data_IF_921479163486
#
_entry.id   IF_921479163486
#
_cell.length_a   1.000
_cell.length_b   1.000
_cell.length_c   1.000
_cell.angle_alpha   90.00
_cell.angle_beta   90.00
_cell.angle_gamma   90.00
#
_symmetry.space_group_name_H-M   'P 1'
#
loop_
_entity.id
_entity.type
_entity.pdbx_description
1 polymer ?
#
# COMPACT_ATOMS: atom_id res chain seq x y z
N UNK A 1 9.17 0.76 9.76
CA UNK A 1 9.83 1.72 9.16
C UNK A 1 10.86 3.01 9.52
N UNK A 2 11.79 3.09 9.18
CA UNK A 2 12.89 4.31 9.41
C UNK A 2 12.51 5.37 8.97
N UNK A 3 12.62 6.69 9.92
CA UNK A 3 12.29 7.80 9.42
C UNK A 3 12.55 8.25 8.43
N UNK A 4 13.99 8.05 7.85
CA UNK A 4 14.37 8.57 6.65
C UNK A 4 14.19 7.71 5.70
N UNK A 5 13.34 6.84 5.81
CA UNK A 5 12.45 5.30 4.82
C UNK A 5 11.56 6.03 4.69
N UNK A 6 10.50 6.02 5.65
CA UNK A 6 9.18 7.19 5.20
C UNK A 6 9.32 8.79 4.86
N UNK A 7 10.44 9.55 5.11
CA UNK A 7 10.30 10.87 4.35
C UNK A 7 10.79 10.62 2.81
N UNK A 8 11.63 9.47 2.54
CA UNK A 8 11.41 9.24 1.14
C UNK A 8 10.36 8.94 0.43
N UNK A 9 9.63 7.88 1.03
CA UNK A 9 7.99 7.56 0.73
C UNK A 9 7.03 8.01 0.46
N UNK A 10 6.91 9.00 1.63
CA UNK A 10 6.16 10.41 1.78
C UNK A 10 6.82 11.47 1.26
N UNK A 11 7.81 11.53 0.60
CA UNK A 11 8.18 13.34 -0.06
C UNK A 11 7.62 13.79 -0.73
N UNK A 12 6.41 13.29 -1.81
CA UNK A 12 5.78 14.29 -2.68
C UNK A 12 4.87 15.00 -1.69
N UNK A 13 4.54 14.50 -0.21
CA UNK A 13 3.49 15.33 0.88
C UNK A 13 4.04 15.99 1.12
N UNK A 14 5.73 16.54 0.98
CA UNK A 14 6.39 17.37 1.43
C UNK A 14 5.66 18.90 1.93
N UNK A 15 5.82 19.55 3.05
CA UNK A 15 5.18 20.77 3.51
C UNK A 15 3.53 20.93 3.52
N UNK A 16 2.98 19.49 3.29
CA UNK A 16 1.49 19.59 3.31
C UNK A 16 1.70 19.36 4.95
N UNK A 17 0.29 20.59 5.48
CA UNK A 17 -0.10 20.42 7.12
C UNK A 17 0.29 18.89 7.90
N UNK A 18 -0.42 17.87 7.03
CA UNK A 18 -0.62 16.49 7.80
C UNK A 18 0.72 16.01 7.79
N UNK A 19 1.60 16.45 6.88
CA UNK A 19 2.72 15.38 6.21
C UNK A 19 3.80 15.15 7.98
N UNK A 20 4.03 16.01 8.84
CA UNK A 20 4.55 15.32 10.02
C UNK A 20 4.16 14.66 11.22
N UNK A 21 2.49 14.48 11.27
CA UNK A 21 1.86 13.45 11.52
C UNK A 21 2.12 12.51 11.19
N UNK A 22 2.07 12.48 9.59
CA UNK A 22 2.11 10.98 8.75
C UNK A 22 3.20 10.85 9.19
N UNK A 23 4.61 11.19 9.10
CA UNK A 23 5.84 10.58 8.90
C UNK A 23 5.82 9.96 10.55
N UNK A 24 5.36 10.83 11.34
CA UNK A 24 5.32 10.30 12.98
C UNK A 24 4.88 9.24 12.96
N UNK A 25 3.55 9.02 12.60
CA UNK A 25 2.33 7.68 12.74
C UNK A 25 2.84 6.32 12.29
N UNK A 26 3.95 6.96 11.04
CA UNK A 26 4.17 5.49 10.21
C UNK A 26 5.70 4.93 10.51
N UNK A 27 6.07 5.52 11.47
CA UNK A 27 7.35 5.45 11.87
C UNK A 27 6.57 5.12 13.81
N UNK A 28 6.01 4.81 14.03
CA UNK A 28 5.36 4.49 15.31
C UNK A 28 5.95 2.91 15.63
N UNK A 29 5.47 2.45 14.77
CA UNK A 29 5.65 0.85 15.08
C UNK A 29 6.36 0.44 13.81
N UNK A 30 6.31 -1.52 13.83
CA UNK A 30 6.33 -2.00 12.66
C UNK A 30 5.49 -1.73 11.77
N UNK A 31 6.07 -2.18 10.27
CA UNK A 31 4.82 -2.15 8.84
C UNK A 31 5.80 -3.69 8.44
N UNK A 32 4.16 -4.00 8.25
CA UNK A 32 4.64 -5.08 6.83
C UNK A 32 4.21 -4.88 5.70
N UNK A 33 5.17 -4.65 4.76
CA UNK A 33 5.53 -4.63 3.16
C UNK A 33 5.43 -5.83 2.04
N UNK A 34 4.41 -5.53 1.20
CA UNK A 34 4.52 -6.80 0.84
C UNK A 34 4.30 -6.14 -1.15
N UNK A 35 5.16 -6.92 -1.85
CA UNK A 35 4.60 -6.86 -3.51
C UNK A 35 3.68 -7.78 -4.02
N UNK A 36 2.82 -7.40 -4.49
CA UNK A 36 1.32 -8.39 -4.72
C UNK A 36 1.16 -7.98 -6.79
N UNK A 37 1.39 -9.32 -6.89
CA UNK A 37 1.52 -9.42 -8.33
C UNK A 37 0.09 -9.67 -9.36
N UNK A 38 -0.67 -9.33 -10.13
CA UNK A 38 -1.69 -10.05 -10.98
C UNK A 38 -2.30 -8.94 -11.74
N UNK A 39 -3.65 -9.68 -12.77
CA UNK A 39 -4.10 -8.46 -13.92
C UNK A 39 -4.58 -7.56 -12.58
N UNK A 40 -4.62 -5.82 -13.50
CA UNK A 40 -5.00 -4.92 -12.66
C UNK A 40 -4.50 -5.12 -11.28
N UNK A 41 -3.89 -5.10 -11.19
CA UNK A 41 -3.12 -5.51 -9.18
C UNK A 41 -3.68 -4.83 -8.42
N UNK A 42 -3.14 -2.85 -8.91
CA UNK A 42 -3.12 -1.55 -8.50
C UNK A 42 -4.35 -1.37 -8.24
N UNK A 43 -5.01 -1.77 -9.24
CA UNK A 43 -6.58 -0.97 -9.11
C UNK A 43 -7.51 -2.39 -8.18
N UNK A 44 -7.07 -3.04 -8.43
CA UNK A 44 -7.84 -4.37 -7.44
C UNK A 44 -7.67 -4.23 -5.88
N UNK A 45 -6.03 -4.16 -5.43
CA UNK A 45 -6.15 -3.95 -4.20
C UNK A 45 -6.24 -2.88 -3.88
N UNK A 46 -5.97 -1.47 -4.09
CA UNK A 46 -6.82 -0.44 -4.03
C UNK A 46 -8.36 -0.75 -3.77
N UNK A 47 -9.06 -0.94 -4.83
CA UNK A 47 -10.43 -1.72 -4.02
C UNK A 47 -11.03 -2.11 -2.88
N UNK A 48 -10.16 -3.55 -3.11
CA UNK A 48 -10.27 -4.29 -1.44
C UNK A 48 -9.84 -3.50 -0.48
N UNK A 49 -8.86 -2.59 -0.26
CA UNK A 49 -8.31 -1.67 0.57
C UNK A 49 -9.92 -0.72 1.36
N UNK A 50 -10.56 0.23 0.24
CA UNK A 50 -11.40 0.95 0.10
C UNK A 50 -11.23 2.59 0.19
N UNK A 51 -12.01 3.14 0.22
CA UNK A 51 -12.10 4.47 -0.08
C UNK A 51 -10.84 5.31 1.37
N UNK A 52 -9.76 6.23 0.95
CA UNK A 52 -8.73 7.02 1.81
C UNK A 52 -9.48 6.84 2.89
N UNK A 53 -10.26 8.37 3.28
CA UNK A 53 -11.11 8.00 3.94
C UNK A 53 -12.51 6.94 4.68
N UNK A 54 -11.86 6.53 5.41
CA UNK A 54 -12.83 5.34 6.30
C UNK A 54 -13.99 5.29 6.05
N UNK A 55 -14.74 6.52 6.80
CA UNK A 55 -15.94 7.08 6.74
C UNK A 55 -16.95 6.92 5.42
N UNK A 56 -16.11 6.47 4.55
CA UNK A 56 -16.12 6.98 3.06
C UNK A 56 -16.55 5.58 1.99
N UNK A 57 -15.70 4.20 2.91
CA UNK A 57 -15.47 3.16 2.48
C UNK A 57 -16.52 2.33 2.67
N UNK A 58 -16.34 1.31 1.60
CA UNK A 58 -17.72 0.30 1.82
C UNK A 58 -17.94 -0.80 2.34
N UNK A 59 -18.66 -1.43 3.41
CA UNK A 59 -18.32 -2.23 4.08
C UNK A 59 -18.12 -3.93 2.85
N UNK A 60 -17.40 -4.63 3.47
CA UNK A 60 -16.24 -5.44 2.84
C UNK A 60 -14.77 -4.82 2.44
N UNK A 61 -14.88 -3.67 2.23
CA UNK A 61 -13.43 -3.27 2.46
C UNK A 61 -12.55 -3.36 3.32
N UNK A 62 -11.16 -3.60 3.26
CA UNK A 62 -10.50 -3.62 4.88
C UNK A 62 -10.70 -2.25 5.77
N UNK A 63 -10.68 -0.74 4.94
CA UNK A 63 -11.03 0.21 5.79
C UNK A 63 -12.63 0.62 6.33
N UNK A 64 -13.36 0.23 5.48
CA UNK A 64 -14.92 -0.02 5.48
C UNK A 64 -15.14 -0.79 6.71
N UNK A 65 -14.06 -2.28 7.02
CA UNK A 65 -14.64 -3.14 8.51
C UNK A 65 -13.49 -2.66 9.47
N UNK A 66 -12.19 -2.02 8.90
CA UNK A 66 -11.49 -2.00 10.27
C UNK A 66 -11.28 -0.31 10.70
N UNK A 67 -11.16 0.59 10.06
CA UNK A 67 -10.67 1.55 10.39
C UNK A 67 -11.82 2.74 10.37
N UNK A 68 -11.50 4.03 11.64
CA UNK A 68 -12.53 4.89 11.68
C UNK A 68 -12.28 6.25 11.21
N UNK A 69 -10.88 6.42 11.01
CA UNK A 69 -10.37 7.91 10.25
C UNK A 69 -9.88 7.88 9.61
N UNK A 70 -9.47 9.01 8.80
CA UNK A 70 -8.64 9.05 7.60
C UNK A 70 -6.95 8.97 7.63
N UNK A 71 -6.40 9.74 9.41
CA UNK A 71 -5.15 9.46 9.59
C UNK A 71 -4.98 7.98 10.69
N UNK A 72 -5.88 7.15 10.10
CA UNK A 72 -5.71 5.42 11.23
C UNK A 72 -6.33 4.61 10.18
N UNK A 73 -5.79 4.30 8.63
CA UNK A 73 -6.67 3.85 7.48
C UNK A 73 -6.17 2.54 7.37
N UNK A 74 -5.00 2.08 8.41
CA UNK A 74 -4.54 0.89 8.42
C UNK A 74 -3.74 0.50 7.16
N UNK A 75 -3.61 0.82 6.07
CA UNK A 75 -3.48 0.07 5.19
C UNK A 75 -3.03 1.18 3.80
N UNK A 76 -1.31 0.81 3.38
CA UNK A 76 -1.14 1.50 2.13
C UNK A 76 -0.94 0.73 0.90
N UNK A 77 -1.35 1.79 -0.14
CA UNK A 77 -1.46 0.81 -1.40
C UNK A 77 -0.99 2.29 -3.10
N UNK A 78 -0.02 1.93 -3.53
CA UNK A 78 0.20 3.00 -4.89
C UNK A 78 -0.83 2.94 -5.22
N UNK A 79 -0.66 4.17 -6.06
CA UNK A 79 -2.18 5.20 -6.49
C UNK A 79 -2.11 4.89 -8.11
N UNK A 80 -0.92 4.23 -8.37
CA UNK A 80 -0.65 3.98 -10.22
C UNK A 80 1.09 3.43 -10.34
N UNK A 81 0.71 2.78 -11.58
CA UNK A 81 1.79 2.07 -12.11
C UNK A 81 3.21 2.84 -11.82
N UNK A 82 3.28 3.65 -12.31
CA UNK A 82 4.89 4.89 -11.64
C UNK A 82 5.04 4.74 -10.66
N UNK A 83 4.05 5.13 -9.69
CA UNK A 83 4.16 5.12 -7.67
C UNK A 83 4.46 3.67 -7.55
N UNK A 84 4.00 2.72 -7.99
CA UNK A 84 3.94 1.51 -7.53
C UNK A 84 5.73 0.44 -7.73
N UNK A 85 5.98 1.27 -8.96
CA UNK A 85 7.41 1.17 -9.39
C UNK A 85 8.58 1.44 -8.43
N UNK A 86 8.34 3.12 -8.17
CA UNK A 86 9.26 3.49 -7.52
C UNK A 86 8.98 3.02 -5.71
N UNK A 87 7.84 2.92 -5.25
CA UNK A 87 7.54 2.19 -3.81
C UNK A 87 8.55 1.12 -4.02
N UNK A 88 8.36 -0.11 -4.48
CA UNK A 88 9.03 -1.60 -4.66
C UNK A 88 10.18 -1.35 -4.85
N UNK A 89 11.06 -0.31 -5.65
CA UNK A 89 12.47 0.01 -5.84
C UNK A 89 13.00 0.52 -4.31
N UNK A 90 11.87 1.34 -3.76
CA UNK A 90 12.35 1.84 -2.82
C UNK A 90 12.82 0.99 -1.41
N UNK A 91 11.54 0.10 -1.19
CA UNK A 91 11.13 -0.88 -0.15
C UNK A 91 12.18 -1.93 -0.62
N UNK A 92 11.88 -2.85 -1.71
CA UNK A 92 12.73 -3.83 -1.93
C UNK A 92 13.98 -3.81 -2.73
N UNK A 93 15.16 -4.69 -2.09
CA UNK A 93 16.11 -5.15 -3.35
C UNK A 93 15.38 -6.19 -4.56
N UNK A 94 15.93 -6.07 -5.90
CA UNK A 94 15.47 -7.27 -6.60
C UNK A 94 15.42 -8.51 -6.09
N UNK A 95 16.69 -9.19 -5.69
CA UNK A 95 16.74 -10.20 -4.75
C UNK A 95 15.85 -10.93 -3.95
N UNK A 96 15.04 -9.68 -3.32
CA UNK A 96 13.98 -9.84 -2.23
C UNK A 96 12.69 -10.49 -2.72
N UNK A 97 12.37 -9.93 -4.07
CA UNK A 97 11.31 -10.40 -4.98
C UNK A 97 11.57 -11.74 -5.17
N UNK A 98 10.24 -12.57 -4.73
CA UNK A 98 10.29 -14.25 -5.49
C UNK A 98 9.72 -14.26 -6.71
N UNK A 99 10.27 -14.84 -7.75
CA UNK A 99 9.72 -15.34 -9.16
C UNK A 99 8.99 -17.18 -8.97
N UNK A 100 7.81 -17.09 -9.23
CA UNK A 100 7.36 -18.30 -8.27
C UNK A 100 5.95 -18.79 -9.23
N UNK A 101 5.93 -19.55 -9.64
CA UNK A 101 4.37 -19.92 -10.40
C UNK A 101 3.42 -20.57 -8.90
N UNK A 102 2.25 -20.00 -9.18
CA UNK A 102 1.35 -20.84 -8.16
C UNK A 102 0.54 -22.26 -8.42
N UNK A 103 0.34 -23.34 -8.35
CA UNK A 103 -0.12 -24.72 -8.31
C UNK A 103 -1.38 -24.45 -9.09
N UNK A 104 -2.26 -23.25 -8.65
CA UNK A 104 -3.07 -22.85 -9.08
C UNK A 104 -3.29 -22.39 -9.80
N UNK A 105 -2.62 -21.54 -10.66
CA UNK A 105 -2.42 -20.16 -11.67
C UNK A 105 -3.38 -20.78 -12.64
N UNK A 106 -3.26 -21.96 -13.33
CA UNK A 106 -4.22 -22.89 -14.29
C UNK A 106 -5.68 -22.43 -14.55
N UNK A 107 -6.26 -22.08 -13.02
CA UNK A 107 -7.83 -22.28 -12.68
C UNK A 107 -7.89 -20.90 -12.31
N UNK A 108 -7.08 -19.78 -12.40
CA UNK A 108 -7.26 -18.33 -11.65
C UNK A 108 -6.78 -17.28 -13.01
N UNK A 109 -6.47 -17.72 -13.68
CA UNK A 109 -6.25 -16.93 -14.90
C UNK A 109 -6.68 -17.92 -16.18
N UNK A 110 -7.49 -16.64 -17.26
CA UNK A 110 -7.63 -17.12 -18.62
C UNK A 110 -6.39 -17.49 -19.36
N UNK A 111 -6.33 -18.48 -19.86
CA UNK A 111 -5.49 -18.85 -20.82
C UNK A 111 -5.40 -18.69 -22.12
#
# INVERSE_FOLDING_TARGET
MTPELAEKHYGVHKGKPFYAGLVKHITSGPVVVGVLEGPKAISVVRTTMGATNAAEALPGTIRGDYALEIGFNIIHGSDGPETAKQEIDLFFKPEELLDYTLPTSKWIYEQ
#
